data_IF_868438714274
#
_entry.id   IF_868438714274
#
_cell.length_a   1.000
_cell.length_b   1.000
_cell.length_c   1.000
_cell.angle_alpha   90.00
_cell.angle_beta   90.00
_cell.angle_gamma   90.00
#
_symmetry.space_group_name_H-M   'P 1'
#
loop_
_entity.id
_entity.type
_entity.pdbx_description
1 polymer ?
#
# COMPACT_ATOMS: atom_id res chain seq x y z
N UNK A 1 -31.11 2.86 -3.06
CA UNK A 1 -30.21 2.65 -2.23
C UNK A 1 -29.42 0.84 -3.00
N UNK A 2 -28.43 1.07 -3.92
CA UNK A 2 -28.39 -0.32 -4.78
C UNK A 2 -27.45 -0.48 -4.23
N UNK A 3 -26.52 -0.30 -3.58
CA UNK A 3 -25.14 -0.61 -2.89
C UNK A 3 -24.58 -0.02 -1.38
N UNK A 4 -23.87 -1.16 -0.72
CA UNK A 4 -23.44 -0.50 0.50
C UNK A 4 -21.85 -0.96 0.22
N UNK A 5 -20.96 0.25 0.68
CA UNK A 5 -19.41 -0.11 0.76
C UNK A 5 -19.44 -0.10 1.87
N UNK A 6 -17.95 -1.18 2.05
CA UNK A 6 -17.71 -0.93 3.53
C UNK A 6 -16.37 -0.88 3.30
N UNK A 7 -15.78 0.28 4.16
CA UNK A 7 -14.24 0.74 4.26
C UNK A 7 -13.39 -1.11 5.06
N UNK A 8 -12.37 -0.99 4.90
CA UNK A 8 -11.47 -1.91 5.99
C UNK A 8 -11.66 -2.66 6.90
N UNK A 9 -11.77 -3.56 6.83
CA UNK A 9 -12.50 -4.30 7.82
C UNK A 9 -11.40 -5.65 8.54
N UNK A 10 -10.29 -5.69 7.64
CA UNK A 10 -9.31 -6.82 8.02
C UNK A 10 -8.97 -6.83 8.76
N UNK A 11 -8.27 -8.03 9.57
CA UNK A 11 -7.49 -8.04 10.56
C UNK A 11 -6.25 -6.90 10.45
N UNK A 12 -6.10 -5.99 11.20
CA UNK A 12 -4.90 -4.68 10.84
C UNK A 12 -4.51 -4.39 12.65
N UNK A 13 -3.41 -3.88 12.80
CA UNK A 13 -2.88 -3.33 13.74
C UNK A 13 -3.02 -2.34 14.43
N UNK A 14 -4.40 -1.27 13.50
CA UNK A 14 -4.92 -0.47 12.92
C UNK A 14 -4.06 0.95 13.08
N UNK A 15 -2.91 0.97 12.78
CA UNK A 15 -2.06 2.28 12.87
C UNK A 15 -2.56 3.19 11.57
N UNK A 16 -2.81 2.78 10.75
CA UNK A 16 -3.76 3.02 9.73
C UNK A 16 -5.27 2.87 9.05
N UNK A 17 -5.98 3.02 10.81
CA UNK A 17 -7.80 2.35 10.29
C UNK A 17 -8.19 1.57 9.26
N UNK A 18 -7.21 0.20 9.45
CA UNK A 18 -7.75 -1.33 8.80
C UNK A 18 -6.69 -1.05 7.79
N UNK A 19 -6.49 0.13 6.89
CA UNK A 19 -5.25 -0.14 5.74
C UNK A 19 -3.99 -0.70 5.30
N UNK A 20 -3.72 -0.66 7.12
CA UNK A 20 -2.41 -1.79 7.45
C UNK A 20 -3.03 -3.44 7.17
N UNK A 21 -3.02 -4.11 6.48
CA UNK A 21 -3.85 -5.09 6.72
C UNK A 21 -2.70 -6.50 6.79
N UNK A 22 -2.99 -6.98 7.91
CA UNK A 22 -2.15 -7.83 8.94
C UNK A 22 -2.60 -9.25 7.86
N UNK A 23 -3.77 -9.44 7.53
CA UNK A 23 -4.27 -10.65 6.83
C UNK A 23 -5.70 -10.59 6.34
N UNK A 24 -5.65 -10.51 4.90
CA UNK A 24 -6.11 -10.40 3.92
C UNK A 24 -7.83 -11.12 3.98
N UNK A 25 -8.27 -12.30 4.90
CA UNK A 25 -9.02 -13.15 4.66
C UNK A 25 -9.30 -13.17 6.32
N UNK A 26 -9.20 -12.20 6.96
CA UNK A 26 -9.31 -12.50 8.65
C UNK A 26 -10.20 -11.04 8.37
N UNK A 27 -11.34 -11.07 9.29
CA UNK A 27 -11.98 -10.14 9.97
C UNK A 27 -11.07 -9.55 11.64
N UNK A 28 -11.03 -8.17 11.95
CA UNK A 28 -10.61 -7.56 12.74
C UNK A 28 -11.73 -7.70 13.86
N UNK A 29 -11.07 -8.16 14.81
CA UNK A 29 -12.07 -8.38 15.93
C UNK A 29 -13.01 -7.50 16.53
N UNK A 30 -12.76 -6.31 16.52
CA UNK A 30 -13.86 -5.19 17.00
C UNK A 30 -14.79 -5.26 16.20
N UNK A 31 -14.50 -5.42 14.83
CA UNK A 31 -15.97 -5.71 13.85
C UNK A 31 -16.81 -6.95 13.90
N UNK A 32 -16.33 -7.77 14.63
CA UNK A 32 -16.78 -9.30 14.84
C UNK A 32 -15.87 -10.18 13.92
N UNK A 33 -16.79 -11.64 13.71
CA UNK A 33 -16.27 -12.42 13.05
C UNK A 33 -16.83 -12.80 11.60
N UNK A 34 -16.20 -14.01 10.81
CA UNK A 34 -16.75 -14.55 9.65
C UNK A 34 -18.34 -14.91 9.51
N UNK A 35 -18.80 -15.41 10.77
CA UNK A 35 -20.13 -15.60 10.76
C UNK A 35 -21.12 -14.42 10.77
N UNK A 36 -20.32 -13.19 11.54
CA UNK A 36 -21.16 -12.07 11.45
C UNK A 36 -21.30 -11.64 10.02
N UNK A 37 -20.22 -11.24 9.60
CA UNK A 37 -20.36 -11.25 8.16
C UNK A 37 -20.80 -12.17 7.04
N UNK A 38 -21.05 -13.41 7.08
CA UNK A 38 -21.66 -14.30 6.34
C UNK A 38 -23.31 -13.58 6.20
N UNK A 39 -23.59 -13.11 7.86
CA UNK A 39 -24.88 -12.94 8.12
C UNK A 39 -25.09 -11.68 7.29
N UNK A 40 -24.12 -10.42 7.18
CA UNK A 40 -24.31 -8.89 7.07
C UNK A 40 -24.63 -9.26 5.10
N UNK A 41 -23.91 -10.13 4.88
CA UNK A 41 -24.28 -10.40 3.42
C UNK A 41 -25.34 -11.14 2.96
N UNK A 42 -25.66 -12.12 3.65
CA UNK A 42 -27.47 -12.59 3.17
C UNK A 42 -27.89 -11.54 3.52
N UNK A 43 -28.05 -10.92 4.47
CA UNK A 43 -29.16 -9.95 5.10
C UNK A 43 -29.17 -8.79 4.26
N UNK A 44 -27.96 -8.21 3.72
CA UNK A 44 -27.91 -7.38 2.23
C UNK A 44 -28.81 -7.87 0.94
N UNK A 45 -28.20 -8.84 0.48
CA UNK A 45 -28.92 -9.54 -0.46
C UNK A 45 -29.66 -9.73 -0.40
N UNK A 46 -31.00 -10.14 0.72
CA UNK A 46 -32.52 -10.52 1.24
C UNK A 46 -32.98 -9.04 0.70
N UNK A 47 -32.39 -7.71 0.89
CA UNK A 47 -32.71 -6.47 0.87
C UNK A 47 -32.79 -6.07 -0.42
N UNK A 48 -31.97 -6.93 -1.47
CA UNK A 48 -31.76 -5.85 -2.81
C UNK A 48 -30.64 -5.18 -2.74
N UNK A 49 -30.18 -5.35 -2.01
CA UNK A 49 -28.46 -4.37 -2.02
C UNK A 49 -26.92 -5.82 -2.46
N UNK A 50 -26.31 -4.65 -3.42
CA UNK A 50 -25.12 -5.67 -3.62
C UNK A 50 -23.94 -4.85 -2.70
N UNK A 51 -23.23 -5.40 -2.42
CA UNK A 51 -22.08 -5.25 -0.95
C UNK A 51 -20.57 -5.54 -1.44
N UNK A 52 -20.28 -3.85 -1.58
CA UNK A 52 -18.75 -4.22 -2.07
C UNK A 52 -17.77 -3.83 -0.61
N UNK A 53 -16.74 -4.17 -0.86
CA UNK A 53 -16.00 -4.43 0.09
C UNK A 53 -14.40 -3.95 0.18
N UNK A 54 -13.25 -3.02 0.35
CA UNK A 54 -12.50 -2.36 0.40
C UNK A 54 -11.24 -3.76 0.27
N UNK A 55 -10.31 -3.79 -0.82
CA UNK A 55 -9.29 -4.11 -0.76
C UNK A 55 -8.09 -3.29 -0.94
N UNK A 56 -7.06 -3.46 -0.28
CA UNK A 56 -5.50 -2.77 -0.37
C UNK A 56 -4.54 -3.35 -1.22
N UNK A 57 -4.53 -3.25 -2.52
CA UNK A 57 -3.11 -4.32 -3.16
C UNK A 57 -2.29 -4.21 -3.19
N UNK A 58 -1.73 -2.24 -2.97
CA UNK A 58 -0.60 -1.51 -3.40
C UNK A 58 0.26 -2.16 -2.03
N UNK A 59 0.09 -2.62 -0.98
CA UNK A 59 0.84 -2.65 0.16
C UNK A 59 0.05 -3.49 1.54
N UNK A 60 0.51 -4.30 2.69
CA UNK A 60 0.24 -4.98 3.57
C UNK A 60 0.82 -4.18 4.71
N UNK A 61 0.58 -4.84 5.97
CA UNK A 61 0.87 -4.53 7.10
C UNK A 61 2.32 -5.08 6.97
N UNK A 62 3.25 -4.29 8.16
CA UNK A 62 4.87 -4.76 8.39
C UNK A 62 4.39 -6.21 9.60
N UNK A 63 3.17 -6.36 9.75
CA UNK A 63 2.74 -7.77 10.15
C UNK A 63 2.29 -8.81 9.58
N UNK A 64 1.87 -8.64 8.11
CA UNK A 64 1.36 -9.77 7.51
C UNK A 64 2.42 -10.52 7.19
N UNK A 65 2.23 -12.10 7.13
CA UNK A 65 2.75 -13.38 6.91
C UNK A 65 3.63 -13.05 6.31
N UNK A 66 3.10 -12.12 5.06
CA UNK A 66 4.25 -12.28 4.05
C UNK A 66 5.91 -11.54 4.25
N UNK A 67 5.17 -10.00 4.62
CA UNK A 67 6.18 -9.46 5.15
C UNK A 67 7.25 -9.88 6.21
N UNK A 68 6.80 -10.65 7.20
CA UNK A 68 7.60 -11.40 8.01
C UNK A 68 8.01 -12.15 7.76
N UNK A 69 8.32 -12.90 6.54
CA UNK A 69 8.98 -13.99 6.31
C UNK A 69 9.56 -13.55 5.23
N UNK A 70 9.25 -11.96 4.20
CA UNK A 70 10.20 -11.96 2.83
C UNK A 70 11.54 -11.65 3.85
N UNK A 71 11.18 -10.49 5.27
CA UNK A 71 12.28 -9.62 5.85
C UNK A 71 13.60 -10.70 6.58
N UNK A 72 13.31 -12.03 6.68
CA UNK A 72 13.90 -12.83 7.48
C UNK A 72 15.15 -13.39 6.81
N UNK A 73 15.36 -13.54 5.53
CA UNK A 73 16.64 -13.34 4.15
C UNK A 73 16.28 -12.71 2.82
N UNK A 74 17.62 -13.04 2.19
CA UNK A 74 17.51 -12.46 0.59
C UNK A 74 16.98 -13.59 0.10
N UNK A 75 16.48 -14.91 0.30
CA UNK A 75 16.61 -15.85 -0.71
C UNK A 75 15.61 -16.65 0.22
N UNK A 76 14.41 -16.75 1.02
CA UNK A 76 13.09 -17.12 1.52
C UNK A 76 12.39 -17.20 -0.17
N UNK A 77 10.94 -18.15 0.40
CA UNK A 77 10.07 -17.97 -1.13
C UNK A 77 9.47 -16.68 -0.80
N UNK A 78 9.58 -15.82 -0.35
CA UNK A 78 8.73 -14.44 -0.25
C UNK A 78 9.96 -13.24 -0.39
N UNK A 79 11.23 -13.53 -0.87
CA UNK A 79 11.83 -12.77 -0.99
C UNK A 79 12.05 -11.27 -2.10
N UNK A 80 11.13 -11.71 -2.47
CA UNK A 80 11.03 -11.23 -4.20
C UNK A 80 9.35 -10.36 -3.80
N UNK A 81 8.63 -10.32 -2.72
CA UNK A 81 7.51 -9.84 -2.94
C UNK A 81 6.94 -8.68 -2.55
N UNK A 82 7.90 -7.90 -2.22
CA UNK A 82 8.75 -6.61 -1.64
C UNK A 82 9.47 -6.31 -2.62
N UNK A 83 9.01 -4.24 -2.62
CA UNK A 83 10.48 -3.98 -3.06
C UNK A 83 11.57 -3.76 -2.36
N UNK A 84 12.75 -4.64 -2.10
CA UNK A 84 13.80 -5.11 -1.40
C UNK A 84 15.32 -4.37 -2.45
N UNK A 85 16.06 -3.10 -1.73
CA UNK A 85 17.43 -2.35 -2.78
C UNK A 85 18.26 -2.46 -1.91
N UNK A 86 19.45 -2.81 -2.15
CA UNK A 86 20.80 -2.46 -1.17
C UNK A 86 21.29 -0.87 -0.92
N UNK A 87 21.41 -0.42 0.24
CA UNK A 87 22.13 0.51 0.51
C UNK A 87 22.72 1.15 -1.01
N UNK A 88 22.90 2.29 -1.04
CA UNK A 88 24.25 2.88 -1.83
C UNK A 88 25.25 2.84 -1.08
N UNK A 89 26.69 3.49 -2.14
CA UNK A 89 28.17 2.57 -1.34
C UNK A 89 28.60 3.34 0.14
N UNK A 90 27.82 4.70 0.39
CA UNK A 90 27.49 5.66 1.41
C UNK A 90 26.86 5.16 2.51
N UNK A 91 26.29 4.14 2.33
CA UNK A 91 24.69 3.31 3.42
C UNK A 91 23.52 4.03 3.29
N UNK A 92 23.46 5.29 2.60
CA UNK A 92 22.15 5.80 2.02
C UNK A 92 21.09 5.04 1.39
N UNK A 93 19.81 5.71 1.60
CA UNK A 93 18.79 4.69 0.92
C UNK A 93 19.01 5.11 0.07
N UNK A 94 18.09 4.31 -1.46
CA UNK A 94 18.58 3.80 -2.84
C UNK A 94 18.20 5.37 -3.34
N UNK A 95 17.13 6.16 -2.71
CA UNK A 95 16.43 6.90 -3.85
C UNK A 95 16.14 8.10 -3.01
N UNK A 96 15.79 10.11 -3.32
CA UNK A 96 15.49 10.70 -2.33
C UNK A 96 13.41 10.67 -2.28
N UNK A 97 13.33 9.39 -2.94
CA UNK A 97 11.57 9.55 -2.80
C UNK A 97 11.00 9.66 -1.24
N UNK A 98 9.78 10.50 -1.06
CA UNK A 98 9.08 10.55 0.01
C UNK A 98 7.82 10.12 0.09
N UNK A 99 7.31 9.63 1.33
CA UNK A 99 6.25 9.33 1.55
C UNK A 99 5.00 10.03 1.08
N UNK A 100 3.78 9.52 1.12
CA UNK A 100 2.70 10.22 1.14
C UNK A 100 2.00 11.10 2.76
N UNK A 101 2.82 10.20 2.95
CA UNK A 101 2.71 10.68 4.07
C UNK A 101 3.65 11.19 5.53
N UNK A 102 4.66 11.96 4.31
CA UNK A 102 5.84 12.69 4.59
C UNK A 102 6.75 11.51 5.46
N UNK A 103 7.87 12.48 5.44
CA UNK A 103 9.34 11.77 5.43
C UNK A 103 9.95 10.31 4.40
N UNK A 104 10.75 9.86 4.47
CA UNK A 104 11.51 9.18 3.39
C UNK A 104 10.23 8.03 2.88
N UNK A 105 10.81 7.64 1.79
CA UNK A 105 9.40 6.54 1.05
C UNK A 105 10.75 5.25 1.37
N UNK A 106 11.62 5.43 1.98
CA UNK A 106 12.89 3.81 2.62
C UNK A 106 12.84 3.75 4.16
N UNK A 107 12.79 2.68 4.41
CA UNK A 107 12.92 2.03 5.40
C UNK A 107 14.08 0.81 5.73
N UNK A 108 15.15 1.25 6.48
CA UNK A 108 16.26 -0.04 6.83
C UNK A 108 15.65 -0.96 7.52
N UNK A 109 16.00 -2.30 6.99
CA UNK A 109 15.49 -4.00 6.98
C UNK A 109 16.81 -4.50 7.79
N UNK A 110 17.35 -4.65 9.47
CA UNK A 110 18.62 -4.78 9.40
C UNK A 110 19.02 -6.47 8.96
N UNK A 111 17.60 -7.16 9.58
CA UNK A 111 17.87 -8.49 9.00
C UNK A 111 18.97 -9.11 7.29
N UNK A 112 17.86 -7.85 6.34
CA UNK A 112 18.17 -8.31 5.33
C UNK A 112 19.30 -7.36 4.91
N UNK A 113 19.88 -6.08 5.51
CA UNK A 113 20.62 -5.66 5.24
C UNK A 113 20.19 -4.89 4.01
N UNK A 114 18.96 -4.43 4.12
CA UNK A 114 18.33 -3.66 2.50
C UNK A 114 17.38 -2.44 2.78
N UNK A 115 17.25 -1.59 1.91
CA UNK A 115 15.72 -0.88 2.24
C UNK A 115 14.76 -1.38 1.71
N UNK A 116 13.69 -1.40 2.30
CA UNK A 116 11.92 -1.66 1.71
C UNK A 116 11.31 -0.86 1.65
N UNK A 117 10.95 -0.30 0.29
CA UNK A 117 10.26 0.82 -0.18
C UNK A 117 8.14 0.71 0.83
N UNK A 118 8.32 1.71 1.00
CA UNK A 118 6.69 1.87 1.78
C UNK A 118 6.62 3.44 0.81
N UNK A 119 5.03 3.55 0.23
CA UNK A 119 4.53 4.84 0.23
C UNK A 119 3.90 5.31 0.75
N UNK A 120 3.45 4.89 2.30
CA UNK A 120 2.85 5.32 3.16
C UNK A 120 3.73 5.39 4.38
N UNK A 121 3.03 4.74 5.60
CA UNK A 121 3.69 4.23 6.78
C UNK A 121 4.64 3.03 6.29
N UNK A 122 6.07 3.52 7.25
CA UNK A 122 6.46 2.47 7.62
C UNK A 122 6.29 0.97 7.60
N UNK A 123 5.15 0.93 8.42
CA UNK A 123 4.56 -0.07 8.30
C UNK A 123 3.51 -0.89 7.55
N UNK A 124 3.73 0.20 6.20
CA UNK A 124 3.18 -0.38 5.07
C UNK A 124 3.73 -0.26 3.94
N UNK A 125 4.77 -2.07 4.53
CA UNK A 125 5.69 -2.05 3.11
C UNK A 125 5.04 -2.63 1.61
N UNK A 126 5.25 -1.96 0.66
CA UNK A 126 4.68 -2.08 -0.52
C UNK A 126 5.39 -3.10 -1.42
N UNK A 127 3.43 -4.20 -1.43
CA UNK A 127 3.99 -4.98 -2.87
C UNK A 127 4.79 -5.63 -4.21
N UNK A 128 5.55 -6.43 -4.60
CA UNK A 128 5.88 -6.06 -5.80
C UNK A 128 5.21 -6.75 -6.37
N UNK A 129 4.42 -5.77 -7.40
CA UNK A 129 3.20 -6.69 -8.45
C UNK A 129 4.20 -7.01 -9.41
N UNK A 130 5.44 -6.75 -10.23
CA UNK A 130 6.15 -7.53 -11.00
C UNK A 130 6.70 -8.91 -10.55
N UNK A 131 6.34 -9.15 -9.61
CA UNK A 131 6.00 -11.02 -9.10
C UNK A 131 5.29 -11.66 -9.31
N UNK A 132 4.61 -12.39 -9.92
CA UNK A 132 3.74 -12.88 -10.45
C UNK A 132 2.81 -13.91 -9.18
N UNK A 133 3.95 -14.01 -8.70
CA UNK A 133 3.10 -14.66 -6.83
C UNK A 133 2.33 -13.63 -6.29
N UNK A 134 2.84 -12.41 -5.92
CA UNK A 134 2.17 -11.67 -5.56
C UNK A 134 0.52 -11.59 -6.14
N UNK A 135 0.72 -11.20 -7.90
CA UNK A 135 -0.26 -10.90 -8.36
C UNK A 135 -1.61 -12.05 -7.81
N UNK A 136 -1.27 -13.75 -7.62
CA UNK A 136 -2.04 -14.81 -7.82
C UNK A 136 -2.32 -14.64 -6.22
N UNK A 137 -1.70 -14.10 -5.11
CA UNK A 137 -2.35 -14.21 -4.07
C UNK A 137 -3.60 -13.21 -3.83
N UNK A 138 -2.75 -12.07 -4.28
CA UNK A 138 -3.98 -11.11 -4.00
C UNK A 138 -5.32 -11.48 -5.03
N UNK A 139 -5.30 -11.87 -6.45
CA UNK A 139 -6.66 -12.51 -7.02
C UNK A 139 -7.05 -13.80 -6.12
N UNK A 140 -5.98 -14.68 -5.39
CA UNK A 140 -6.79 -15.45 -4.92
C UNK A 140 -7.54 -15.04 -3.49
N UNK A 141 -7.35 -13.96 -3.15
CA UNK A 141 -7.94 -13.06 -1.73
C UNK A 141 -9.19 -12.18 -2.41
N UNK A 142 -9.00 -12.18 -3.77
CA UNK A 142 -10.57 -11.60 -4.17
C UNK A 142 -11.63 -13.03 -4.30
N UNK A 143 -10.71 -14.28 -5.17
CA UNK A 143 -11.91 -14.91 -5.21
C UNK A 143 -12.22 -15.80 -3.96
N UNK A 144 -11.50 -15.24 -2.46
CA UNK A 144 -11.87 -16.08 -1.52
C UNK A 144 -13.11 -15.26 -0.99
N UNK A 145 -12.97 -13.89 -1.00
CA UNK A 145 -14.61 -12.35 -1.01
C UNK A 145 -15.43 -12.90 -2.15
N UNK A 146 -15.07 -13.11 -3.22
CA UNK A 146 -16.14 -13.43 -4.19
C UNK A 146 -16.87 -14.72 -3.90
N UNK A 147 -16.39 -15.70 -3.44
CA UNK A 147 -16.78 -17.07 -3.11
C UNK A 147 -17.78 -16.71 -1.90
N UNK A 148 -17.56 -15.72 -1.10
CA UNK A 148 -18.48 -15.76 -0.05
C UNK A 148 -19.69 -14.54 -0.28
N UNK A 149 -19.78 -14.23 -0.97
CA UNK A 149 -20.89 -13.61 -1.78
C UNK A 149 -20.81 -12.19 -2.04
N UNK A 150 -19.19 -11.49 -1.67
CA UNK A 150 -18.92 -10.23 -2.13
C UNK A 150 -19.23 -9.79 -3.44
N UNK A 151 -20.14 -8.87 -3.72
CA UNK A 151 -20.73 -8.04 -5.00
C UNK A 151 -19.37 -7.36 -5.78
N UNK A 152 -18.09 -6.89 -5.13
CA UNK A 152 -17.30 -6.17 -6.05
C UNK A 152 -16.23 -5.66 -4.37
N UNK A 153 -15.43 -4.84 -5.66
CA UNK A 153 -14.01 -4.13 -4.55
C UNK A 153 -14.04 -2.88 -4.92
N UNK A 154 -14.07 -1.96 -4.39
CA UNK A 154 -13.07 -1.08 -3.92
C UNK A 154 -11.71 -0.89 -3.93
N UNK A 155 -10.86 -0.60 -4.86
CA UNK A 155 -9.55 -0.95 -4.66
C UNK A 155 -8.91 0.22 -4.27
N UNK A 156 -8.33 0.34 -3.25
CA UNK A 156 -7.59 1.13 -2.67
C UNK A 156 -6.18 1.62 -3.10
N UNK A 157 -5.58 2.62 -2.99
CA UNK A 157 -3.75 3.41 -3.58
C UNK A 157 -4.46 2.64 -4.96
N UNK A 158 -4.34 2.30 -6.15
CA UNK A 158 -4.07 2.00 -7.30
C UNK A 158 -3.05 2.50 -8.35
N UNK A 159 -3.10 3.56 -7.51
CA UNK A 159 -1.33 4.71 -8.51
C UNK A 159 -0.64 4.44 -7.81
N UNK A 160 -0.44 3.78 -6.73
CA UNK A 160 0.80 3.24 -6.20
C UNK A 160 1.48 2.33 -6.02
N UNK A 161 0.64 1.37 -7.36
CA UNK A 161 0.94 0.22 -7.94
C UNK A 161 2.07 -0.15 -8.67
N UNK A 162 3.59 0.20 -8.57
CA UNK A 162 4.59 0.23 -9.41
C UNK A 162 5.11 -1.29 -9.67
N UNK A 163 4.57 -1.57 -11.23
CA UNK A 163 4.60 -3.27 -11.53
C UNK A 163 6.15 -2.44 -12.27
N UNK A 164 6.90 -1.40 -12.63
CA UNK A 164 7.78 -1.64 -13.31
C UNK A 164 8.87 0.04 -12.32
N UNK A 165 9.24 -0.76 -11.23
CA UNK A 165 10.08 0.31 -10.30
C UNK A 165 12.11 0.36 -10.84
N UNK A 166 12.33 -0.29 -11.44
CA UNK A 166 13.55 -0.57 -11.83
C UNK A 166 13.61 0.04 -13.08
N UNK A 167 14.73 0.97 -12.88
CA UNK A 167 15.92 1.14 -12.06
C UNK A 167 15.36 2.19 -11.19
N UNK A 168 15.60 2.29 -9.56
CA UNK A 168 15.58 3.19 -8.49
C UNK A 168 16.03 4.42 -8.97
N UNK A 169 15.68 5.39 -9.66
CA UNK A 169 16.52 6.90 -9.82
C UNK A 169 16.32 7.95 -8.88
N UNK A 170 16.61 8.67 -8.43
CA UNK A 170 16.20 10.33 -7.86
C UNK A 170 15.53 11.18 -8.65
N UNK A 171 13.94 11.60 -8.27
CA UNK A 171 13.39 12.51 -8.84
C UNK A 171 14.19 13.85 -8.86
N UNK A 172 13.87 14.32 -10.06
CA UNK A 172 14.78 15.37 -10.61
C UNK A 172 13.46 17.07 -9.94
N UNK A 173 14.14 18.06 -9.39
CA UNK A 173 13.15 19.20 -8.76
C UNK A 173 12.74 19.76 -10.02
N UNK A 174 11.69 20.39 -10.16
CA UNK A 174 11.02 20.94 -11.38
C UNK A 174 11.16 22.17 -11.13
N UNK A 175 12.29 22.72 -12.45
CA UNK A 175 12.90 23.82 -12.67
C UNK A 175 11.70 24.99 -12.79
N UNK A 176 10.81 24.88 -13.06
CA UNK A 176 9.37 25.52 -13.73
C UNK A 176 8.68 25.79 -12.57
N UNK A 177 8.41 24.58 -11.39
CA UNK A 177 7.40 25.18 -10.16
C UNK A 177 7.98 26.38 -9.50
N UNK A 178 6.94 27.30 -9.16
CA UNK A 178 6.81 28.64 -8.24
C UNK A 178 6.14 28.04 -7.31
N UNK A 179 7.03 28.19 -6.14
CA UNK A 179 6.36 27.71 -4.88
C UNK A 179 5.76 28.93 -4.30
N UNK A 180 6.18 30.50 -4.68
CA UNK A 180 5.58 31.80 -4.54
C UNK A 180 4.09 31.86 -5.06
N UNK A 181 3.63 31.06 -5.65
CA UNK A 181 2.31 31.56 -5.69
C UNK A 181 1.14 30.57 -4.70
N UNK A 182 1.44 29.68 -3.92
CA UNK A 182 1.58 28.67 -2.65
C UNK A 182 0.63 29.80 -1.76
N UNK A 183 -0.07 29.80 -0.64
CA UNK A 183 -0.63 29.98 0.37
C UNK A 183 1.45 29.67 1.30
N UNK A 184 1.39 30.79 2.36
CA UNK A 184 2.55 30.92 2.91
C UNK A 184 2.51 29.89 3.96
N UNK A 185 1.55 29.19 4.29
CA UNK A 185 1.36 27.66 5.07
C UNK A 185 1.89 26.70 4.56
N UNK A 186 1.85 26.69 3.07
CA UNK A 186 1.51 25.52 2.37
C UNK A 186 3.28 25.29 1.74
N UNK A 187 3.52 26.62 1.26
CA UNK A 187 5.13 26.49 0.74
C UNK A 187 6.35 25.65 1.35
N UNK A 188 6.69 25.43 2.86
CA UNK A 188 7.46 24.70 3.48
C UNK A 188 7.21 22.70 3.16
N UNK A 189 5.96 22.79 3.11
CA UNK A 189 5.79 21.45 2.54
C UNK A 189 5.99 21.13 0.93
N UNK A 190 5.12 22.29 0.10
CA UNK A 190 5.48 22.12 -1.34
C UNK A 190 7.22 22.09 -1.68
N UNK A 191 7.50 22.73 -0.80
CA UNK A 191 9.10 23.22 -0.90
C UNK A 191 10.19 21.91 -1.01
N UNK A 192 9.79 21.36 0.26
CA UNK A 192 9.69 20.26 0.29
C UNK A 192 9.99 18.82 -0.94
N UNK A 193 9.06 18.94 -1.26
CA UNK A 193 8.44 17.97 -2.44
C UNK A 193 9.60 18.37 -4.04
N UNK A 194 9.45 19.87 -3.99
CA UNK A 194 10.06 20.40 -5.31
C UNK A 194 11.08 19.71 -4.77
N UNK A 195 12.34 20.08 -3.68
CA UNK A 195 13.23 20.13 -3.99
C UNK A 195 13.49 18.16 -3.66
N UNK A 196 12.99 17.91 -3.54
CA UNK A 196 12.96 16.13 -3.97
C UNK A 196 12.61 15.43 -4.95
N UNK A 197 12.30 16.39 -5.83
CA UNK A 197 11.65 15.97 -7.33
C UNK A 197 10.38 14.56 -6.62
N UNK A 198 9.82 15.31 -5.93
CA UNK A 198 8.55 14.47 -5.54
C UNK A 198 7.29 14.82 -6.48
N UNK A 199 7.11 15.89 -6.79
CA UNK A 199 6.20 16.50 -7.41
C UNK A 199 6.53 16.29 -9.06
N UNK A 200 7.35 15.79 -9.28
CA UNK A 200 7.58 15.15 -10.87
C UNK A 200 7.35 13.17 -10.85
N UNK A 201 6.93 12.97 -9.87
CA UNK A 201 6.37 11.36 -9.81
C UNK A 201 5.72 10.89 -10.71
N UNK A 202 5.56 10.30 -11.43
CA UNK A 202 4.60 9.73 -12.46
C UNK A 202 3.35 9.42 -11.87
N UNK A 203 3.16 8.78 -10.68
CA UNK A 203 1.87 8.77 -9.60
C UNK A 203 1.61 9.68 -9.06
N UNK A 204 1.67 11.03 -9.29
CA UNK A 204 1.33 12.33 -8.98
C UNK A 204 0.97 12.61 -10.20
N UNK A 205 1.56 13.05 -11.42
CA UNK A 205 1.49 13.40 -12.66
C UNK A 205 0.05 12.93 -13.15
N UNK A 206 -0.81 11.49 -12.99
CA UNK A 206 -1.87 11.25 -13.34
C UNK A 206 -3.18 11.79 -12.96
N UNK A 207 -2.74 12.58 -11.99
CA UNK A 207 -3.88 13.29 -10.98
C UNK A 207 -4.00 14.78 -11.22
N UNK A 208 -3.03 15.48 -11.96
CA UNK A 208 -3.04 17.17 -12.59
C UNK A 208 -3.80 17.27 -13.80
#
# INVERSE_FOLDING_TARGET
MDAIWISPFFASPQKDFGYDVADYCRIHPEYGDMADFDALISKAHDLGLKLMIDIVPAHCSDQHVWFQESRQSRDNDKADWFHWVDPLPDGSAPTNWLSFFGGRAWSWEPRRQQYYLHNFLPSQPNLNHANPAVRNALTDVARFWFDRGVDGFRLDAVHTINADTAPYQNNLADPDFVLGTLPQEQQPFFRQLHDTGQLNQPSIQQFS
#
